data_IF_657493400821
#
_entry.id   IF_657493400821
#
_cell.length_a   1.000
_cell.length_b   1.000
_cell.length_c   1.000
_cell.angle_alpha   90.00
_cell.angle_beta   90.00
_cell.angle_gamma   90.00
#
_symmetry.space_group_name_H-M   'P 1'
#
loop_
_entity.id
_entity.type
_entity.pdbx_description
1 polymer ?
#
# COMPACT_ATOMS: atom_id res chain seq x y z
N UNK A 1 33.21 -10.54 95.44
CA UNK A 1 32.37 -12.24 94.65
C UNK A 1 31.33 -11.00 94.92
N UNK A 2 31.08 -10.75 93.44
CA UNK A 2 29.69 -10.62 92.61
C UNK A 2 29.70 -10.45 91.41
N UNK A 3 30.02 -11.89 90.71
CA UNK A 3 29.90 -11.54 88.70
C UNK A 3 28.17 -11.34 88.69
N UNK A 4 28.03 -10.24 87.57
CA UNK A 4 26.99 -9.85 87.13
C UNK A 4 27.01 -9.67 85.44
N UNK A 5 26.18 -10.55 84.91
CA UNK A 5 26.00 -10.01 83.38
C UNK A 5 25.55 -9.25 82.92
N UNK A 6 25.54 -8.81 81.86
CA UNK A 6 24.51 -8.31 80.97
C UNK A 6 25.14 -8.15 79.38
N UNK A 7 25.04 -8.59 78.37
CA UNK A 7 24.32 -8.67 77.39
C UNK A 7 24.79 -7.57 76.49
N UNK A 8 25.58 -8.03 75.19
CA UNK A 8 25.72 -8.22 73.82
C UNK A 8 24.98 -7.32 73.18
N UNK A 9 23.62 -6.26 72.75
CA UNK A 9 22.73 -6.19 72.13
C UNK A 9 23.43 -6.13 70.40
N UNK A 10 22.51 -7.48 69.61
CA UNK A 10 22.49 -7.66 68.25
C UNK A 10 22.81 -6.33 67.40
N UNK A 11 23.36 -6.17 66.85
CA UNK A 11 23.45 -5.31 65.53
C UNK A 11 22.25 -5.47 64.22
N UNK A 12 21.01 -4.91 64.65
CA UNK A 12 20.33 -5.59 63.28
C UNK A 12 20.65 -4.65 61.97
N UNK A 13 21.06 -5.18 61.10
CA UNK A 13 21.18 -4.58 59.53
C UNK A 13 19.91 -4.29 58.99
N UNK A 14 19.83 -2.86 58.89
CA UNK A 14 18.66 -2.71 58.66
C UNK A 14 18.85 -2.42 57.00
N UNK A 15 18.43 -3.45 56.50
CA UNK A 15 18.56 -3.46 54.66
C UNK A 15 17.79 -2.63 53.68
N UNK A 16 17.94 -1.35 53.07
CA UNK A 16 17.13 -0.64 52.52
C UNK A 16 16.59 -1.14 51.13
N UNK A 17 15.61 -2.13 50.79
CA UNK A 17 15.63 -2.77 50.07
C UNK A 17 15.02 -1.30 49.11
N UNK A 18 15.63 -0.73 47.79
CA UNK A 18 15.17 0.20 47.02
C UNK A 18 14.17 0.06 46.07
N UNK A 19 12.92 -0.07 46.33
CA UNK A 19 11.76 -0.69 44.96
C UNK A 19 11.76 0.79 43.95
N UNK A 20 12.69 0.29 42.74
CA UNK A 20 12.36 0.62 41.44
C UNK A 20 11.16 0.35 40.40
N UNK A 21 10.52 1.36 41.30
CA UNK A 21 9.38 1.39 40.58
C UNK A 21 9.81 2.01 39.02
N UNK A 22 9.97 0.93 38.47
CA UNK A 22 9.80 1.51 36.95
C UNK A 22 8.56 1.84 36.47
N UNK A 23 8.20 3.24 37.04
CA UNK A 23 7.20 4.16 35.71
C UNK A 23 7.28 3.74 34.74
N UNK A 24 6.34 3.21 34.40
CA UNK A 24 6.05 2.96 32.77
C UNK A 24 5.17 4.10 32.45
N UNK A 25 5.98 5.12 31.56
CA UNK A 25 5.19 6.53 31.22
C UNK A 25 4.33 5.84 30.05
N UNK A 26 3.12 6.07 30.03
CA UNK A 26 2.38 5.81 28.72
C UNK A 26 3.00 5.99 27.88
N UNK A 27 3.02 5.10 26.75
CA UNK A 27 3.90 5.89 25.60
C UNK A 27 2.97 6.80 25.10
N UNK A 28 2.93 7.94 25.00
CA UNK A 28 1.93 8.73 24.32
C UNK A 28 2.57 9.12 22.80
N UNK A 29 1.78 8.16 22.18
CA UNK A 29 1.80 8.18 20.49
C UNK A 29 2.83 9.59 20.19
N UNK A 30 3.92 9.67 19.50
CA UNK A 30 4.42 10.70 19.68
C UNK A 30 4.00 11.58 18.48
N UNK A 31 3.36 12.79 18.59
CA UNK A 31 2.81 13.40 17.53
C UNK A 31 3.71 14.69 16.52
N UNK A 32 3.75 14.58 15.43
CA UNK A 32 3.95 15.81 14.74
C UNK A 32 2.87 16.57 13.88
N UNK A 33 2.51 17.79 13.88
CA UNK A 33 1.86 18.75 13.24
C UNK A 33 2.46 19.11 11.74
N UNK A 34 1.34 19.20 10.62
CA UNK A 34 2.32 19.61 9.56
C UNK A 34 1.10 20.70 8.80
N UNK A 35 1.82 21.71 8.38
CA UNK A 35 0.39 23.19 7.66
C UNK A 35 1.09 23.78 6.46
N UNK A 36 0.92 23.88 6.05
CA UNK A 36 0.97 25.03 4.60
C UNK A 36 2.03 26.27 4.80
N UNK A 37 2.30 26.68 6.33
CA UNK A 37 2.15 27.59 6.94
C UNK A 37 3.25 27.91 7.86
N UNK A 38 3.63 26.48 8.02
CA UNK A 38 4.13 25.65 8.81
C UNK A 38 6.11 25.99 8.96
N UNK A 39 6.82 26.15 9.68
CA UNK A 39 8.48 25.83 9.54
C UNK A 39 8.88 24.53 10.14
N UNK A 40 10.08 23.98 9.10
CA UNK A 40 10.18 22.81 9.19
C UNK A 40 11.64 22.76 10.61
N UNK A 41 11.78 24.34 10.93
CA UNK A 41 12.91 24.72 12.11
C UNK A 41 12.10 24.39 13.25
N UNK A 42 10.80 24.74 12.93
CA UNK A 42 10.38 24.80 14.61
C UNK A 42 10.05 23.44 15.52
N UNK A 43 9.77 23.44 16.83
CA UNK A 43 9.47 22.31 17.41
C UNK A 43 7.90 22.07 16.72
N UNK A 44 7.80 20.91 15.96
CA UNK A 44 6.81 20.57 15.16
C UNK A 44 5.76 20.09 15.95
N UNK A 45 6.25 18.88 17.39
CA UNK A 45 5.35 18.71 18.23
C UNK A 45 4.16 19.50 18.78
N UNK A 46 4.56 20.62 18.79
CA UNK A 46 3.54 21.79 18.89
C UNK A 46 2.69 22.11 17.90
N UNK A 47 1.50 22.04 18.07
CA UNK A 47 0.07 22.63 17.24
C UNK A 47 0.23 23.96 17.12
N UNK A 48 0.84 24.76 17.32
CA UNK A 48 0.90 26.34 17.46
C UNK A 48 2.20 26.55 16.36
N UNK A 49 3.28 25.45 16.43
CA UNK A 49 4.41 25.83 15.38
C UNK A 49 4.46 24.34 14.21
N UNK A 50 3.71 24.07 13.43
CA UNK A 50 3.67 23.16 13.29
C UNK A 50 5.39 22.90 12.17
N UNK A 51 5.13 21.88 11.17
CA UNK A 51 6.56 21.48 10.27
C UNK A 51 5.66 22.04 8.49
N UNK A 52 6.42 22.82 7.88
CA UNK A 52 5.83 23.46 6.71
C UNK A 52 5.96 21.98 5.64
N UNK A 53 6.94 21.23 5.61
CA UNK A 53 6.71 20.37 4.60
C UNK A 53 6.81 18.43 5.37
N UNK A 54 6.68 17.97 4.24
CA UNK A 54 6.07 16.63 4.82
C UNK A 54 7.51 15.94 4.84
N UNK A 55 8.50 15.89 4.20
CA UNK A 55 9.85 15.84 5.12
C UNK A 55 10.13 16.27 6.19
N UNK A 56 9.84 17.58 6.14
CA UNK A 56 10.95 18.08 7.56
C UNK A 56 9.18 17.48 8.72
N UNK A 57 8.35 17.17 8.09
CA UNK A 57 7.51 16.48 9.34
C UNK A 57 7.97 14.78 9.18
N UNK A 58 8.38 14.22 8.85
CA UNK A 58 9.02 13.00 8.72
C UNK A 58 10.34 12.75 9.18
N UNK A 59 11.07 13.85 9.27
CA UNK A 59 12.42 13.97 9.79
C UNK A 59 12.05 14.11 11.43
N UNK A 60 11.32 14.84 12.14
CA UNK A 60 11.12 15.52 13.11
C UNK A 60 10.03 14.22 13.71
N UNK A 61 9.08 13.38 13.15
CA UNK A 61 8.21 12.36 13.56
C UNK A 61 9.18 10.95 14.44
N UNK A 62 9.11 10.92 15.48
CA UNK A 62 9.67 9.73 16.23
C UNK A 62 9.16 8.43 15.28
N UNK A 63 9.49 7.56 15.41
CA UNK A 63 9.88 6.38 15.10
C UNK A 63 8.15 5.64 15.71
N UNK A 64 7.41 5.47 14.79
CA UNK A 64 6.04 4.74 15.17
C UNK A 64 5.05 5.84 15.54
N UNK A 65 5.31 7.17 15.53
CA UNK A 65 4.57 8.23 16.03
C UNK A 65 3.31 8.21 14.01
N UNK A 66 2.52 9.73 14.54
CA UNK A 66 2.16 10.01 14.06
C UNK A 66 2.44 11.52 12.95
N UNK A 67 2.05 12.09 12.07
CA UNK A 67 2.04 13.29 11.46
C UNK A 67 0.78 13.89 10.99
N UNK A 68 0.20 14.93 11.73
CA UNK A 68 -1.23 15.41 11.79
C UNK A 68 -1.10 16.43 11.06
N UNK A 69 -1.98 16.23 9.50
CA UNK A 69 -2.18 17.77 8.79
C UNK A 69 -3.22 18.29 9.01
N UNK A 70 -2.53 20.08 9.54
CA UNK A 70 -4.17 20.62 10.02
C UNK A 70 -4.07 21.34 9.25
N UNK A 71 -4.09 21.97 7.94
CA UNK A 71 -4.28 22.66 6.80
C UNK A 71 -4.63 22.01 5.23
N UNK A 72 -5.17 22.47 4.77
CA UNK A 72 -5.34 22.10 2.63
C UNK A 72 -3.74 23.01 2.56
N UNK A 73 -2.89 22.01 2.05
CA UNK A 73 -1.76 22.78 1.17
C UNK A 73 -1.15 22.05 0.60
N UNK A 74 0.18 22.45 -0.36
CA UNK A 74 1.18 21.38 -1.06
C UNK A 74 2.45 21.03 0.30
N UNK A 75 2.50 20.14 0.16
CA UNK A 75 3.84 19.36 1.09
C UNK A 75 4.86 18.73 0.52
N UNK A 76 5.45 18.72 -0.50
CA UNK A 76 5.95 18.76 -1.58
C UNK A 76 6.27 16.49 -1.20
N UNK A 77 7.75 16.15 -1.37
CA UNK A 77 8.29 14.84 -1.22
C UNK A 77 8.11 14.53 -0.24
N UNK A 78 8.58 13.06 0.44
CA UNK A 78 9.37 12.57 1.58
C UNK A 78 9.98 11.18 1.20
N UNK A 79 10.84 11.22 2.00
CA UNK A 79 11.49 9.74 2.36
C UNK A 79 11.40 9.06 3.61
N UNK A 80 10.56 8.01 3.37
CA UNK A 80 10.31 7.43 4.79
C UNK A 80 10.81 5.97 5.29
N UNK A 81 11.85 6.01 6.18
CA UNK A 81 12.57 4.84 6.42
C UNK A 81 12.41 4.55 8.11
N UNK A 82 11.20 4.95 8.44
CA UNK A 82 10.93 4.50 9.75
C UNK A 82 9.69 4.22 9.93
N UNK A 83 8.82 3.30 10.81
CA UNK A 83 7.31 3.42 10.80
C UNK A 83 6.45 4.71 11.51
N UNK A 84 5.71 4.68 11.06
CA UNK A 84 4.56 5.87 11.32
C UNK A 84 3.51 6.41 10.26
N UNK A 85 2.75 7.14 11.14
CA UNK A 85 1.48 7.20 10.03
C UNK A 85 1.45 8.74 9.89
N UNK A 86 0.93 8.92 8.54
CA UNK A 86 0.43 10.48 7.82
C UNK A 86 -1.05 10.58 7.51
N UNK A 87 -1.73 11.10 8.39
CA UNK A 87 -2.92 11.27 9.12
C UNK A 87 -3.50 12.89 7.76
N UNK A 88 -4.23 12.68 6.87
CA UNK A 88 -4.87 13.83 6.34
C UNK A 88 -6.36 13.89 6.94
N UNK A 89 -6.95 14.92 8.05
CA UNK A 89 -8.34 14.42 8.27
C UNK A 89 -9.05 14.83 7.30
N UNK A 90 -10.39 14.01 7.03
CA UNK A 90 -11.53 14.75 6.50
C UNK A 90 -11.40 16.17 6.25
N UNK A 91 -11.99 16.56 4.87
CA UNK A 91 -12.31 17.88 4.41
C UNK A 91 -10.58 18.67 4.18
N UNK A 92 -9.30 18.27 4.79
CA UNK A 92 -7.89 18.58 4.38
C UNK A 92 -7.31 18.28 3.08
N UNK A 93 -7.14 19.59 2.04
CA UNK A 93 -6.64 18.85 1.18
C UNK A 93 -5.04 18.95 1.15
N UNK A 94 -4.45 17.46 1.66
CA UNK A 94 -3.19 17.38 1.75
C UNK A 94 -2.47 17.38 0.40
N UNK A 95 -2.26 17.78 -0.40
CA UNK A 95 -2.05 18.13 -2.18
C UNK A 95 -0.09 17.46 -2.15
N UNK A 96 0.07 16.56 -3.14
CA UNK A 96 1.19 16.12 -3.12
C UNK A 96 1.59 15.62 -4.85
N UNK A 97 2.60 16.67 -5.39
CA UNK A 97 2.79 16.40 -6.90
C UNK A 97 3.96 15.77 -6.75
N UNK A 98 4.30 15.98 -5.73
CA UNK A 98 6.39 14.81 -6.33
C UNK A 98 5.57 13.17 -5.49
N UNK A 99 6.98 12.17 -6.13
CA UNK A 99 7.10 10.58 -5.74
C UNK A 99 7.57 10.82 -3.84
N UNK A 100 6.52 10.42 -3.19
CA UNK A 100 6.46 9.71 -1.55
C UNK A 100 7.19 8.65 -1.64
N UNK A 101 9.15 8.63 -1.17
CA UNK A 101 9.62 7.24 -1.08
C UNK A 101 9.19 6.51 -0.18
N UNK A 102 8.83 5.16 0.33
CA UNK A 102 8.96 4.49 1.38
C UNK A 102 9.65 3.22 1.24
N UNK A 103 11.02 3.27 2.14
CA UNK A 103 11.87 2.15 1.64
C UNK A 103 12.43 1.72 3.44
N UNK A 104 11.23 1.34 3.85
CA UNK A 104 11.32 0.58 5.66
C UNK A 104 11.80 -1.02 5.45
N UNK A 105 11.98 -1.41 6.98
CA UNK A 105 12.59 -2.45 6.85
C UNK A 105 11.38 -3.61 7.36
N UNK A 106 12.17 -4.93 7.11
CA UNK A 106 11.18 -5.54 8.01
C UNK A 106 10.60 -5.52 9.61
N UNK A 107 9.40 -5.36 9.60
CA UNK A 107 8.66 -5.34 10.75
C UNK A 107 8.28 -3.22 11.19
N UNK A 108 8.81 -2.78 10.37
CA UNK A 108 8.17 -1.40 9.89
C UNK A 108 6.73 -1.67 9.37
N UNK A 109 5.95 -0.62 10.15
CA UNK A 109 4.69 -0.42 9.89
C UNK A 109 4.57 1.49 9.01
N UNK A 110 4.31 1.77 7.74
CA UNK A 110 3.72 2.97 7.62
C UNK A 110 2.34 3.11 6.78
N UNK A 111 1.80 4.23 7.75
CA UNK A 111 0.35 4.13 7.26
C UNK A 111 -0.11 6.03 5.99
N UNK A 112 -0.38 5.95 5.24
CA UNK A 112 -0.73 7.01 4.60
C UNK A 112 -2.14 6.91 4.39
N UNK A 113 -2.61 8.34 4.67
CA UNK A 113 -4.38 7.96 4.40
C UNK A 113 -4.78 9.23 4.43
N UNK A 114 -5.58 9.75 3.73
CA UNK A 114 -6.11 10.99 3.44
C UNK A 114 -5.50 11.90 2.34
N UNK A 115 -4.43 11.76 1.71
CA UNK A 115 -3.43 12.22 1.03
C UNK A 115 -4.27 12.02 -0.60
N UNK A 116 -4.43 13.13 -1.34
CA UNK A 116 -4.35 13.57 -2.59
C UNK A 116 -2.87 14.19 -3.62
N UNK A 117 -3.19 13.15 -4.34
CA UNK A 117 -1.59 13.32 -5.41
C UNK A 117 -2.09 13.48 -6.56
N UNK A 118 -1.09 14.73 -7.27
CA UNK A 118 -1.20 15.15 -8.95
C UNK A 118 -0.11 14.49 -9.41
N UNK A 119 0.56 13.93 -10.70
CA UNK A 119 1.83 13.96 -10.53
C UNK A 119 1.88 14.54 -12.35
N UNK A 120 0.80 15.27 -12.69
CA UNK A 120 0.66 15.82 -14.01
C UNK A 120 1.88 16.82 -14.63
N UNK A 121 1.74 17.63 -13.75
CA UNK A 121 2.62 18.56 -13.99
C UNK A 121 3.86 18.39 -13.90
N UNK A 122 4.52 17.54 -12.96
CA UNK A 122 6.18 17.68 -12.41
C UNK A 122 6.75 16.42 -13.27
N UNK A 123 5.48 15.37 -13.78
CA UNK A 123 6.05 13.94 -14.60
C UNK A 123 6.94 13.01 -13.93
N UNK A 124 6.72 12.99 -12.39
CA UNK A 124 7.16 11.77 -11.55
C UNK A 124 6.82 10.74 -12.06
N UNK A 125 7.48 9.44 -11.81
CA UNK A 125 7.10 8.05 -12.59
C UNK A 125 6.02 7.79 -11.90
N UNK A 126 6.14 8.00 -10.47
CA UNK A 126 5.21 7.25 -9.58
C UNK A 126 4.94 8.22 -8.14
N UNK A 127 3.48 8.03 -7.79
CA UNK A 127 3.19 8.82 -6.70
C UNK A 127 3.71 8.33 -5.11
N UNK A 128 3.58 7.09 -5.45
CA UNK A 128 4.05 6.41 -3.58
C UNK A 128 5.61 5.28 -4.72
N UNK A 129 6.17 5.53 -3.91
CA UNK A 129 7.36 4.70 -4.49
C UNK A 129 7.82 3.50 -2.94
N UNK A 130 7.05 2.39 -3.47
CA UNK A 130 7.14 1.37 -1.87
C UNK A 130 8.18 0.44 -2.52
N UNK A 131 9.46 0.20 -2.06
CA UNK A 131 10.27 0.23 -1.82
C UNK A 131 11.24 -0.54 -0.92
N UNK A 132 10.64 -0.85 0.63
CA UNK A 132 10.93 -1.51 1.47
C UNK A 132 10.14 -2.95 1.99
N UNK A 133 10.95 -3.49 2.97
CA UNK A 133 10.34 -5.27 3.11
C UNK A 133 9.45 -5.03 4.25
N UNK A 134 8.56 -3.85 4.70
CA UNK A 134 7.92 -3.80 5.79
C UNK A 134 6.46 -3.96 5.30
N UNK A 135 5.87 -2.98 6.07
CA UNK A 135 4.26 -2.55 5.70
C UNK A 135 4.24 -1.85 5.40
N UNK A 136 3.19 -1.61 4.05
CA UNK A 136 2.63 -0.23 3.91
C UNK A 136 1.28 -0.17 3.56
N UNK A 137 0.20 0.49 4.19
CA UNK A 137 -1.04 0.62 4.15
C UNK A 137 -1.48 2.06 3.25
N UNK A 138 -1.94 2.28 2.62
CA UNK A 138 -2.50 3.23 1.39
C UNK A 138 -3.91 3.40 2.14
N UNK A 139 -4.44 3.91 2.65
CA UNK A 139 -6.45 4.27 3.07
C UNK A 139 -7.10 5.69 2.43
N UNK A 140 -8.19 5.78 1.86
CA UNK A 140 -8.74 7.03 1.67
C UNK A 140 -7.97 7.84 0.84
N UNK A 141 -7.24 7.63 0.18
CA UNK A 141 -5.93 8.67 -1.28
C UNK A 141 -6.62 8.07 -2.48
N UNK A 142 -6.01 9.24 -3.16
CA UNK A 142 -6.49 9.85 -4.45
C UNK A 142 -4.80 9.82 -5.20
N UNK A 143 -4.20 9.11 -6.06
CA UNK A 143 -3.65 9.17 -7.02
C UNK A 143 -3.69 9.15 -8.44
N UNK A 144 -2.89 10.31 -8.81
CA UNK A 144 -3.89 10.78 -10.39
C UNK A 144 -2.80 11.50 -11.18
N UNK A 145 -2.56 11.00 -12.31
CA UNK A 145 -1.46 11.45 -13.61
C UNK A 145 -0.19 11.25 -13.39
N UNK A 146 0.09 10.10 -12.82
CA UNK A 146 1.87 10.19 -12.46
C UNK A 146 2.25 9.59 -14.24
N UNK A 147 3.44 9.74 -14.34
CA UNK A 147 4.04 9.16 -15.64
C UNK A 147 4.13 7.87 -15.86
N UNK A 148 4.14 7.16 -14.40
CA UNK A 148 4.37 5.58 -14.83
C UNK A 148 3.12 4.69 -13.98
N UNK A 149 3.35 5.50 -12.92
CA UNK A 149 2.00 4.94 -12.08
C UNK A 149 1.53 5.07 -10.71
N UNK A 150 0.29 5.23 -10.15
CA UNK A 150 0.12 5.94 -9.17
C UNK A 150 1.21 5.08 -7.79
N UNK A 151 0.96 3.59 -7.90
CA UNK A 151 2.25 3.67 -6.83
C UNK A 151 2.44 1.89 -7.27
N UNK A 152 3.83 1.88 -6.65
CA UNK A 152 4.84 0.62 -7.42
C UNK A 152 4.77 0.30 -5.92
N UNK A 153 4.90 -0.79 -5.91
CA UNK A 153 5.51 -2.45 -5.04
C UNK A 153 6.78 -2.86 -5.27
N UNK A 154 7.95 -2.56 -5.22
CA UNK A 154 9.26 -2.44 -5.98
C UNK A 154 9.82 -3.63 -5.20
N UNK A 155 9.49 -3.70 -3.50
CA UNK A 155 10.82 -4.27 -3.49
C UNK A 155 10.31 -6.03 -2.62
N UNK A 156 11.30 -7.34 -2.64
CA UNK A 156 11.12 -8.30 -1.98
C UNK A 156 10.62 -8.17 -0.56
N UNK A 157 9.67 -9.17 -0.35
CA UNK A 157 8.89 -9.69 0.68
C UNK A 157 8.11 -8.53 1.67
N UNK A 158 7.46 -7.52 0.62
CA UNK A 158 6.67 -6.44 1.15
C UNK A 158 5.13 -6.72 1.34
N UNK A 159 4.83 -6.24 2.28
CA UNK A 159 3.06 -6.33 2.22
C UNK A 159 2.19 -5.13 1.89
N UNK A 160 1.59 -5.08 1.09
CA UNK A 160 0.66 -3.96 0.82
C UNK A 160 -0.47 -4.49 0.79
N UNK A 161 -1.31 -2.87 1.66
CA UNK A 161 -2.52 -3.02 1.67
C UNK A 161 -3.20 -1.71 1.31
N UNK A 162 -3.91 -1.84 -0.24
CA UNK A 162 -4.59 -0.02 -0.53
C UNK A 162 -6.20 -0.35 -0.34
N UNK A 163 -6.98 0.35 0.37
CA UNK A 163 -8.48 0.55 0.68
C UNK A 163 -8.76 1.84 0.47
N UNK A 164 -9.88 1.77 -0.39
CA UNK A 164 -10.78 3.69 -0.06
C UNK A 164 -10.19 4.19 -0.97
N UNK A 165 -9.15 3.68 -1.95
CA UNK A 165 -8.49 4.51 -2.84
C UNK A 165 -8.55 4.68 -4.32
N UNK A 166 -8.26 5.77 -5.01
CA UNK A 166 -9.02 6.19 -6.45
C UNK A 166 -7.76 6.17 -7.18
N UNK A 167 -7.25 5.60 -8.10
CA UNK A 167 -5.92 5.21 -8.88
C UNK A 167 -6.56 5.44 -10.28
N UNK A 168 -6.29 7.29 -11.13
CA UNK A 168 -6.59 7.28 -12.32
C UNK A 168 -5.12 8.50 -12.68
N UNK A 169 -5.87 7.98 -14.44
CA UNK A 169 -5.03 8.91 -15.41
C UNK A 169 -3.96 8.85 -15.23
N UNK A 170 -2.85 7.98 -15.17
CA UNK A 170 -1.70 7.23 -14.93
C UNK A 170 -1.47 7.00 -16.84
N UNK A 171 -0.09 7.35 -16.74
CA UNK A 171 0.29 7.07 -18.29
C UNK A 171 1.12 5.32 -18.60
N UNK A 172 1.03 4.99 -17.40
CA UNK A 172 1.23 3.60 -17.26
C UNK A 172 -0.41 3.09 -16.25
N UNK A 173 0.37 2.58 -15.74
CA UNK A 173 -0.60 1.37 -14.58
C UNK A 173 -1.04 2.45 -13.24
N UNK A 174 -2.50 1.97 -13.19
CA UNK A 174 -3.00 2.78 -11.47
C UNK A 174 -1.56 1.93 -10.46
N UNK A 175 -1.76 0.85 -10.37
CA UNK A 175 -0.93 0.06 -9.70
C UNK A 175 -0.05 -1.01 -9.88
N UNK A 176 1.61 -1.00 -10.04
CA UNK A 176 2.16 -2.03 -10.15
C UNK A 176 2.74 -2.93 -9.11
N UNK A 177 2.87 -4.21 -8.99
CA UNK A 177 3.88 -4.99 -8.00
C UNK A 177 5.13 -5.22 -9.05
N UNK A 178 5.90 -5.20 -9.11
CA UNK A 178 7.36 -5.49 -9.77
C UNK A 178 8.34 -5.33 -9.08
N UNK A 179 8.36 -7.03 -8.01
CA UNK A 179 9.51 -7.56 -6.99
C UNK A 179 10.90 -7.38 -8.03
N UNK A 180 12.25 -6.88 -7.57
CA UNK A 180 13.08 -7.32 -8.06
C UNK A 180 13.97 -8.15 -8.03
N UNK A 181 13.18 -9.25 -7.00
CA UNK A 181 13.68 -10.70 -6.83
C UNK A 181 12.36 -11.74 -7.26
N UNK A 182 12.57 -13.13 -6.62
CA UNK A 182 11.58 -14.39 -6.37
C UNK A 182 10.84 -14.21 -5.00
N UNK A 183 11.62 -13.31 -4.50
CA UNK A 183 10.50 -13.51 -2.67
C UNK A 183 8.97 -13.01 -2.92
N UNK A 184 7.91 -13.84 -2.48
CA UNK A 184 6.90 -13.56 -2.32
C UNK A 184 6.39 -12.01 -2.12
N UNK A 185 5.54 -11.48 -2.67
CA UNK A 185 5.09 -9.97 -2.70
C UNK A 185 3.79 -10.51 -1.95
N UNK A 186 2.74 -9.18 -0.81
CA UNK A 186 1.84 -9.95 -0.58
C UNK A 186 1.28 -8.61 -0.71
N UNK A 187 -0.28 -8.45 -1.27
CA UNK A 187 -0.76 -7.59 -1.57
C UNK A 187 -2.27 -7.22 -1.64
N UNK A 188 -3.23 -6.77 -0.88
CA UNK A 188 -4.64 -6.67 -0.83
C UNK A 188 -5.01 -5.21 -1.20
N UNK A 189 -5.72 -5.48 -2.00
CA UNK A 189 -6.79 -4.39 -2.14
C UNK A 189 -8.27 -4.02 -2.33
N UNK A 190 -8.79 -3.47 -1.88
CA UNK A 190 -10.16 -3.39 -1.12
C UNK A 190 -11.16 -1.80 -1.32
N UNK A 191 -12.25 -2.09 -1.71
CA UNK A 191 -12.97 -1.44 -2.07
C UNK A 191 -12.29 0.36 -3.18
N UNK A 192 -11.17 -0.29 -3.66
CA UNK A 192 -10.91 1.08 -4.38
C UNK A 192 -11.49 0.81 -5.86
N UNK A 193 -11.02 2.34 -6.52
CA UNK A 193 -11.64 2.51 -8.59
C UNK A 193 -10.33 3.08 -8.99
N UNK A 194 -9.96 2.24 -10.10
CA UNK A 194 -8.99 1.83 -10.93
C UNK A 194 -9.49 2.76 -12.43
N UNK A 195 -8.80 3.66 -12.78
CA UNK A 195 -9.48 4.08 -14.26
C UNK A 195 -9.03 4.81 -15.16
N UNK A 196 -9.36 5.13 -16.16
CA UNK A 196 -8.46 6.19 -17.13
C UNK A 196 -7.03 6.03 -16.81
N UNK A 197 -6.13 4.70 -16.86
CA UNK A 197 -4.84 4.24 -16.57
C UNK A 197 -4.61 3.98 -18.23
N UNK A 198 -3.40 4.48 -18.56
CA UNK A 198 -3.38 3.72 -20.01
C UNK A 198 -2.63 2.59 -20.32
N UNK A 199 -2.39 1.97 -19.59
CA UNK A 199 -2.02 0.42 -19.40
C UNK A 199 -3.13 0.08 -18.27
N UNK A 200 -3.01 -0.77 -17.28
CA UNK A 200 -3.31 -1.39 -16.46
C UNK A 200 -4.03 -0.58 -15.19
N UNK A 201 -5.50 -1.36 -14.42
CA UNK A 201 -5.54 -0.35 -13.82
C UNK A 201 -5.13 -1.00 -12.38
N UNK A 202 -4.80 -2.83 -12.60
CA UNK A 202 -3.74 -2.48 -11.82
C UNK A 202 -2.96 -4.63 -12.16
N UNK A 203 -1.96 -3.77 -11.94
CA UNK A 203 -0.54 -4.73 -12.71
C UNK A 203 0.45 -5.68 -11.76
N UNK A 204 0.05 -6.96 -12.04
CA UNK A 204 0.30 -7.80 -11.08
C UNK A 204 1.84 -8.39 -11.79
N UNK A 205 3.14 -8.30 -11.09
CA UNK A 205 3.89 -9.11 -11.73
C UNK A 205 4.61 -10.05 -10.88
N UNK A 206 5.69 -10.68 -11.32
CA UNK A 206 6.55 -11.43 -10.51
C UNK A 206 5.71 -12.05 -9.11
N UNK A 207 6.34 -12.86 -8.10
CA UNK A 207 6.14 -13.43 -6.93
C UNK A 207 4.65 -12.81 -6.28
N UNK A 208 4.10 -12.38 -6.94
CA UNK A 208 3.18 -11.46 -6.26
C UNK A 208 1.77 -12.50 -6.03
N UNK A 209 1.25 -12.28 -4.69
CA UNK A 209 0.23 -12.90 -3.95
C UNK A 209 -0.94 -11.62 -3.64
N UNK A 210 -1.85 -11.76 -4.52
CA UNK A 210 -2.54 -10.52 -4.50
C UNK A 210 -4.52 -11.18 -4.19
N UNK A 211 -4.87 -10.57 -3.33
CA UNK A 211 -6.21 -10.20 -3.64
C UNK A 211 -7.11 -9.03 -4.10
N UNK A 212 -7.77 -8.77 -4.78
CA UNK A 212 -8.67 -7.83 -5.15
C UNK A 212 -10.19 -8.07 -5.04
N UNK A 213 -10.64 -6.92 -4.01
CA UNK A 213 -11.65 -6.98 -3.47
C UNK A 213 -13.14 -5.87 -3.52
N UNK A 214 -14.12 -6.06 -4.02
CA UNK A 214 -14.99 -4.71 -4.39
C UNK A 214 -14.14 -3.81 -4.81
N UNK A 215 -13.81 -4.03 -5.83
CA UNK A 215 -12.73 -2.80 -6.47
C UNK A 215 -14.20 -2.38 -8.06
N UNK A 216 -13.60 -1.41 -8.42
CA UNK A 216 -14.15 -0.87 -10.43
C UNK A 216 -13.25 -0.44 -10.51
N UNK A 217 -12.80 -1.68 -12.22
CA UNK A 217 -11.76 -1.38 -12.94
C UNK A 217 -12.08 -0.87 -14.33
N UNK A 218 -12.21 0.09 -15.02
CA UNK A 218 -12.52 0.84 -15.77
C UNK A 218 -11.82 1.39 -16.80
N UNK A 219 -12.16 1.31 -17.98
CA UNK A 219 -11.67 3.04 -19.15
C UNK A 219 -10.44 2.50 -19.01
N UNK A 220 -9.14 1.21 -18.25
CA UNK A 220 -8.13 1.28 -18.81
C UNK A 220 -7.73 0.31 -19.87
N UNK A 221 -6.17 -0.12 -20.71
CA UNK A 221 -6.08 -0.82 -21.49
C UNK A 221 -6.13 -2.11 -21.10
N UNK A 222 -5.30 -2.96 -19.68
CA UNK A 222 -6.40 -3.43 -18.91
C UNK A 222 -7.03 -3.77 -17.64
N UNK A 223 -8.25 -4.17 -17.58
CA UNK A 223 -8.43 -3.93 -16.01
C UNK A 223 -7.37 -4.82 -14.91
N UNK A 224 -7.23 -5.38 -15.14
CA UNK A 224 -5.78 -6.73 -14.22
C UNK A 224 -5.27 -7.32 -15.07
N UNK A 225 -4.51 -7.09 -15.00
CA UNK A 225 -2.97 -7.60 -15.65
C UNK A 225 -2.19 -8.62 -14.67
N UNK A 226 -2.36 -10.17 -15.08
CA UNK A 226 -1.32 -10.56 -14.12
C UNK A 226 -0.56 -11.24 -15.50
N UNK A 227 0.73 -10.89 -14.56
CA UNK A 227 2.23 -11.22 -15.60
C UNK A 227 3.01 -12.00 -15.23
N UNK A 228 3.68 -13.04 -15.70
CA UNK A 228 4.71 -14.00 -15.02
C UNK A 228 6.05 -13.57 -15.41
N UNK A 229 6.35 -13.34 -15.29
CA UNK A 229 8.26 -13.04 -15.34
C UNK A 229 9.53 -13.29 -15.32
N UNK A 230 10.83 -13.37 -15.46
CA UNK A 230 12.00 -14.35 -15.33
C UNK A 230 12.18 -14.60 -13.80
N UNK A 231 11.39 -13.45 -12.91
CA UNK A 231 11.53 -13.49 -11.55
C UNK A 231 10.48 -14.38 -10.57
N UNK A 232 9.28 -14.40 -11.46
CA UNK A 232 8.03 -15.43 -10.81
C UNK A 232 6.68 -15.16 -11.18
N UNK A 233 6.16 -15.91 -10.78
CA UNK A 233 4.10 -15.55 -11.26
C UNK A 233 3.38 -15.48 -10.14
N UNK A 234 2.73 -14.38 -10.70
CA UNK A 234 1.73 -14.00 -9.53
C UNK A 234 0.19 -15.37 -9.74
N UNK A 235 -0.16 -15.39 -8.53
CA UNK A 235 -1.14 -15.44 -7.74
C UNK A 235 -2.32 -14.58 -7.53
N UNK A 236 -3.79 -14.29 -7.84
CA UNK A 236 -4.07 -13.13 -7.76
C UNK A 236 -5.47 -13.93 -7.55
N UNK A 237 -6.30 -13.41 -6.34
CA UNK A 237 -7.69 -13.72 -6.24
C UNK A 237 -8.91 -12.36 -6.69
N UNK A 238 -9.57 -12.28 -7.56
CA UNK A 238 -10.69 -10.90 -7.68
C UNK A 238 -11.97 -11.79 -7.45
N UNK A 239 -12.65 -10.77 -6.37
CA UNK A 239 -13.89 -11.55 -5.50
C UNK A 239 -14.52 -9.95 -5.78
N UNK A 240 -15.52 -10.16 -6.24
CA UNK A 240 -17.08 -9.24 -5.91
C UNK A 240 -16.73 -7.47 -6.91
N UNK A 241 -15.72 -7.69 -7.89
CA UNK A 241 -15.31 -6.64 -8.54
C UNK A 241 -16.48 -6.42 -9.93
N UNK A 242 -16.21 -5.28 -10.50
CA UNK A 242 -16.43 -4.57 -12.01
C UNK A 242 -15.28 -4.46 -12.71
N UNK A 243 -15.09 -5.06 -13.52
CA UNK A 243 -14.24 -4.79 -14.38
C UNK A 243 -14.92 -4.79 -15.73
N UNK A 244 -14.83 -3.70 -16.16
CA UNK A 244 -15.43 -3.41 -17.56
C UNK A 244 -14.87 -2.38 -18.48
N UNK A 245 -15.39 -1.88 -19.51
CA UNK A 245 -14.85 -0.75 -20.64
C UNK A 245 -12.98 -0.61 -20.76
N UNK A 246 -12.42 -2.02 -20.07
CA UNK A 246 -11.15 -1.67 -20.44
C UNK A 246 -10.98 -1.77 -22.43
N UNK A 247 -11.02 -0.89 -22.95
CA UNK A 247 -10.91 -0.54 -24.04
C UNK A 247 -9.99 0.12 -25.04
N UNK A 248 -9.20 0.93 -24.17
CA UNK A 248 -8.12 1.95 -24.74
C UNK A 248 -7.83 1.37 -26.20
N UNK A 249 -7.01 0.17 -26.71
CA UNK A 249 -6.56 -0.68 -27.51
C UNK A 249 -7.55 -1.75 -27.79
N UNK A 250 -6.96 -2.14 -29.02
CA UNK A 250 -7.42 -3.30 -29.77
C UNK A 250 -7.10 -4.65 -29.10
N UNK A 251 -5.42 -4.57 -28.52
CA UNK A 251 -5.47 -5.55 -27.53
C UNK A 251 -5.83 -5.26 -26.11
N UNK A 252 -6.39 -4.74 -25.55
CA UNK A 252 -7.17 -4.44 -24.61
C UNK A 252 -7.97 -5.85 -23.92
N UNK A 253 -7.91 -5.81 -22.18
CA UNK A 253 -8.63 -7.22 -21.71
C UNK A 253 -9.28 -6.66 -20.63
N UNK A 254 -10.18 -6.91 -19.90
CA UNK A 254 -10.51 -7.14 -18.63
C UNK A 254 -9.75 -7.69 -17.70
N UNK A 255 -9.66 -8.82 -17.84
CA UNK A 255 -8.23 -9.77 -16.87
C UNK A 255 -7.83 -10.67 -17.95
N UNK A 256 -6.28 -10.03 -18.11
CA UNK A 256 -5.56 -10.18 -18.44
C UNK A 256 -4.37 -11.45 -17.78
N UNK A 257 -4.32 -12.41 -18.29
CA UNK A 257 -3.07 -13.44 -17.63
C UNK A 257 -2.14 -14.24 -18.37
N UNK A 258 -0.99 -13.63 -18.35
CA UNK A 258 0.37 -14.20 -19.30
C UNK A 258 1.39 -14.55 -18.50
N UNK A 259 1.77 -15.45 -19.54
CA UNK A 259 3.37 -15.76 -18.53
C UNK A 259 4.21 -15.40 -19.61
N UNK A 260 5.57 -14.88 -19.74
CA UNK A 260 6.30 -14.52 -20.70
C UNK A 260 7.73 -15.34 -20.66
N UNK A 261 7.79 -16.16 -19.42
CA UNK A 261 9.00 -16.96 -19.07
C UNK A 261 9.29 -18.10 -19.40
N UNK A 262 10.48 -18.75 -19.27
CA UNK A 262 10.68 -20.54 -19.37
C UNK A 262 9.83 -21.30 -18.69
N UNK A 263 9.17 -22.15 -19.28
CA UNK A 263 8.33 -22.75 -18.25
C UNK A 263 9.02 -23.41 -16.59
N UNK A 264 8.06 -23.86 -15.47
CA UNK A 264 7.13 -24.22 -15.70
C UNK A 264 6.30 -23.27 -15.58
N UNK A 265 5.19 -22.32 -16.04
CA UNK A 265 4.46 -21.36 -16.43
C UNK A 265 3.32 -21.37 -15.21
N UNK A 266 3.29 -20.65 -14.16
CA UNK A 266 2.27 -20.94 -12.79
C UNK A 266 1.86 -19.55 -12.76
N UNK A 267 1.25 -18.81 -13.80
CA UNK A 267 0.33 -17.45 -13.55
C UNK A 267 -0.97 -17.88 -13.85
N UNK A 268 -1.66 -17.63 -12.28
CA UNK A 268 -2.50 -18.00 -12.08
C UNK A 268 -3.49 -17.14 -11.37
N UNK A 269 -4.95 -16.46 -12.10
CA UNK A 269 -5.88 -15.67 -11.43
C UNK A 269 -7.13 -16.66 -11.57
N UNK A 270 -7.96 -16.33 -10.19
CA UNK A 270 -8.63 -16.89 -9.45
C UNK A 270 -10.07 -15.83 -9.14
N UNK A 271 -11.01 -15.92 -10.23
CA UNK A 271 -12.41 -15.30 -9.71
C UNK A 271 -13.80 -15.41 -9.22
N UNK A 272 -14.34 -14.88 -8.20
CA UNK A 272 -15.59 -15.58 -7.90
C UNK A 272 -16.41 -13.45 -7.71
N UNK A 273 -17.90 -13.82 -8.51
CA UNK A 273 -18.46 -12.80 -7.54
C UNK A 273 -18.41 -11.85 -8.71
N UNK A 274 -17.81 -11.81 -9.72
CA UNK A 274 -17.57 -10.85 -10.22
C UNK A 274 -17.98 -10.38 -11.72
N UNK A 275 -18.12 -9.15 -12.09
CA UNK A 275 -19.08 -8.57 -13.38
C UNK A 275 -17.96 -8.20 -14.16
N UNK A 276 -17.66 -9.14 -15.85
CA UNK A 276 -16.77 -9.03 -16.75
C UNK A 276 -16.93 -8.55 -17.56
N UNK A 277 -17.65 -7.04 -17.92
CA UNK A 277 -18.23 -6.90 -19.00
C UNK A 277 -18.03 -5.54 -20.29
N UNK A 278 -18.28 -5.50 -21.39
CA UNK A 278 -17.91 -4.41 -22.04
C UNK A 278 -16.63 -3.96 -22.25
N UNK A 279 -15.62 -5.16 -22.22
CA UNK A 279 -14.04 -4.79 -22.50
C UNK A 279 -13.99 -5.11 -23.85
N UNK A 280 -12.95 -4.81 -24.49
CA UNK A 280 -12.52 -5.26 -26.39
C UNK A 280 -12.51 -6.95 -25.55
N UNK A 281 -11.55 -7.40 -24.87
CA UNK A 281 -11.41 -8.57 -24.27
C UNK A 281 -11.71 -9.34 -23.24
N UNK A 282 -12.67 -9.74 -22.17
CA UNK A 282 -13.19 -10.36 -20.94
C UNK A 282 -12.10 -10.89 -20.47
N UNK A 283 -12.32 -11.71 -21.17
CA UNK A 283 -10.46 -12.48 -20.61
C UNK A 283 -10.02 -13.08 -21.59
N UNK A 284 -8.31 -12.58 -21.27
CA UNK A 284 -7.10 -13.01 -22.31
C UNK A 284 -6.30 -14.05 -21.52
N UNK A 285 -6.09 -15.26 -21.76
CA UNK A 285 -4.55 -15.81 -21.08
C UNK A 285 -3.42 -16.33 -22.31
N UNK A 286 -2.36 -16.26 -21.89
CA UNK A 286 -1.54 -17.11 -22.99
C UNK A 286 -0.02 -17.82 -21.68
N UNK A 287 -0.33 -18.85 -22.29
CA UNK A 287 0.75 -19.55 -20.90
C UNK A 287 0.11 -19.35 -19.46
N UNK A 288 -0.78 -19.28 -19.22
CA UNK A 288 -1.27 -18.98 -18.01
C UNK A 288 -2.51 -19.54 -17.70
N UNK A 289 -3.27 -19.23 -16.41
CA UNK A 289 -4.95 -19.65 -16.12
C UNK A 289 -5.65 -18.40 -15.17
N UNK A 290 -6.84 -18.83 -15.91
CA UNK A 290 -7.79 -17.71 -15.09
C UNK A 290 -9.19 -18.99 -14.80
N UNK A 291 -8.97 -19.14 -13.48
CA UNK A 291 -10.07 -20.44 -13.05
C UNK A 291 -11.25 -19.09 -12.55
N UNK A 292 -12.44 -19.77 -12.48
CA UNK A 292 -13.81 -19.05 -11.96
C UNK A 292 -14.10 -20.27 -11.09
N UNK A 293 -14.86 -19.45 -9.73
CA UNK A 293 -15.32 -20.44 -8.72
C UNK A 293 -16.91 -20.28 -8.98
N UNK A 294 -17.28 -20.38 -10.40
CA UNK A 294 -18.69 -20.61 -11.01
C UNK A 294 -19.98 -19.60 -10.55
N UNK A 295 -19.09 -18.30 -10.10
CA UNK A 295 -20.32 -17.37 -9.90
C UNK A 295 -20.24 -15.75 -10.55
N UNK A 296 -19.40 -16.04 -11.46
CA UNK A 296 -18.92 -14.89 -12.41
C UNK A 296 -19.83 -14.59 -13.65
N UNK A 297 -20.41 -13.36 -13.57
CA UNK A 297 -20.58 -12.96 -14.44
C UNK A 297 -20.13 -11.99 -16.32
N UNK A 298 -19.85 -13.04 -16.79
CA UNK A 298 -18.91 -12.61 -18.29
C UNK A 298 -19.81 -12.34 -19.58
N UNK A 299 -20.08 -11.05 -20.20
CA UNK A 299 -20.87 -11.33 -20.87
C UNK A 299 -20.49 -9.83 -21.93
N UNK A 300 -21.12 -9.47 -22.93
CA UNK A 300 -21.02 -8.28 -23.64
C UNK A 300 -19.77 -7.67 -23.60
N UNK A 301 -18.78 -8.81 -24.16
CA UNK A 301 -17.11 -7.70 -24.46
C UNK A 301 -17.07 -8.41 -25.65
N UNK A 302 -16.00 -7.49 -26.44
CA UNK A 302 -16.18 -7.91 -27.92
C UNK A 302 -15.47 -8.71 -28.21
N UNK A 303 -15.05 -9.61 -27.23
CA UNK A 303 -15.04 -11.21 -26.88
C UNK A 303 -14.52 -12.11 -25.85
N UNK A 304 -15.94 -12.37 -25.11
CA UNK A 304 -15.72 -12.87 -23.57
C UNK A 304 -14.99 -13.30 -23.05
N UNK A 305 -13.80 -14.22 -24.03
CA UNK A 305 -13.02 -15.32 -24.20
C UNK A 305 -13.72 -16.54 -22.93
N UNK A 306 -12.50 -17.24 -22.31
CA UNK A 306 -12.81 -18.62 -21.46
C UNK A 306 -12.04 -18.80 -20.50
N UNK A 307 -12.62 -18.78 -19.23
CA UNK A 307 -11.94 -19.68 -18.29
C UNK A 307 -11.58 -20.47 -18.44
N UNK A 308 -9.83 -20.88 -18.23
CA UNK A 308 -9.48 -21.66 -18.27
C UNK A 308 -10.08 -23.33 -17.31
N UNK A 309 -10.68 -23.46 -16.53
CA UNK A 309 -11.40 -24.21 -15.45
C UNK A 309 -12.69 -23.84 -14.64
N UNK A 310 -13.15 -24.60 -14.18
CA UNK A 310 -14.04 -24.11 -12.61
C UNK A 310 -13.64 -24.88 -11.66
N UNK A 311 -13.31 -24.05 -10.37
CA UNK A 311 -12.28 -24.81 -9.16
C UNK A 311 -14.59 -24.79 -8.61
N UNK A 312 -14.63 -25.83 -7.48
CA UNK A 312 -15.46 -26.19 -6.66
C UNK A 312 -15.53 -24.66 -5.95
N UNK A 313 -16.65 -24.72 -5.18
CA UNK A 313 -16.69 -23.67 -4.02
C UNK A 313 -16.52 -24.71 -2.69
N UNK A 314 -15.49 -24.09 -2.43
CA UNK A 314 -15.48 -24.51 -1.17
C UNK A 314 -15.98 -24.10 0.08
#
# INVERSE_FOLDING_TARGET
MSANRNAVLSGARLAIVILFFAVHAPAQVARVFLSGTGNDTSDCSNAATPCRSLQGAVTQCPAKGEIIILTSGGFGTANITKSLTINAPDGIVAFNARTIYVTITPNDTVVIRGISMQGAVFGDSWGIDFSGSGTLILENSILDGFAVGGIRQGAPSSTMFVNNCEFRNSAGSGMTTNSSTTDLNRLTVLNSRFHNNSYAGVELGDTTNAVIKNCVITNNRFGVFAVGTVRGDPKVTIDSCVIAHNTKTVDSSGIRAQDFSNQPYDVTVRVTNSSIYGNTTGLFTSNATIVSFGTNHLWDNGTDGTFSSTAPQQ
#
